data_IF_669484549227
#
_entry.id   IF_669484549227
#
_cell.length_a   1.000
_cell.length_b   1.000
_cell.length_c   1.000
_cell.angle_alpha   90.00
_cell.angle_beta   90.00
_cell.angle_gamma   90.00
#
_symmetry.space_group_name_H-M   'P 1'
#
loop_
_entity.id
_entity.type
_entity.pdbx_description
1 polymer ?
#
# COMPACT_ATOMS: atom_id res chain seq x y z
N UNK A 1 0.70 -12.71 -11.59
CA UNK A 1 1.41 -11.38 -10.72
C UNK A 1 2.11 -10.17 -11.58
N UNK A 2 3.14 -10.64 -12.58
CA UNK A 2 3.61 -10.16 -13.86
C UNK A 2 2.72 -9.03 -14.51
N UNK A 3 1.62 -9.27 -14.44
CA UNK A 3 0.48 -8.42 -15.32
C UNK A 3 0.73 -7.21 -14.31
N UNK A 4 0.21 -7.24 -13.26
CA UNK A 4 -0.22 -6.11 -12.18
C UNK A 4 1.43 -5.33 -12.11
N UNK A 5 2.36 -5.48 -12.36
CA UNK A 5 3.66 -4.83 -12.69
C UNK A 5 3.41 -4.11 -13.99
N UNK A 6 3.29 -4.75 -14.99
CA UNK A 6 2.97 -4.32 -16.06
C UNK A 6 2.40 -2.87 -16.02
N UNK A 7 1.23 -3.10 -15.87
CA UNK A 7 0.16 -1.68 -15.50
C UNK A 7 1.12 -0.69 -15.11
N UNK A 8 1.58 -1.14 -13.66
CA UNK A 8 1.88 -0.27 -12.57
C UNK A 8 3.48 0.73 -13.49
N UNK A 9 4.02 -0.20 -14.38
CA UNK A 9 5.38 0.74 -15.32
C UNK A 9 4.88 0.89 -16.42
N UNK A 10 3.68 1.02 -17.07
CA UNK A 10 3.06 1.12 -18.62
C UNK A 10 2.67 2.35 -17.37
N UNK A 11 1.44 2.99 -16.61
CA UNK A 11 1.37 4.20 -15.85
C UNK A 11 2.29 5.28 -15.60
N UNK A 12 3.42 4.52 -15.18
CA UNK A 12 4.48 5.54 -14.36
C UNK A 12 5.12 6.36 -15.84
N UNK A 13 5.26 5.01 -17.02
CA UNK A 13 5.77 5.55 -18.60
C UNK A 13 4.93 6.62 -19.02
N UNK A 14 3.18 6.25 -19.19
CA UNK A 14 2.86 7.26 -20.03
C UNK A 14 2.65 8.68 -19.07
N UNK A 15 2.58 8.70 -17.64
CA UNK A 15 2.75 10.12 -16.60
C UNK A 15 3.84 10.56 -16.76
N UNK A 16 4.80 10.13 -16.85
CA UNK A 16 6.23 10.43 -17.65
C UNK A 16 6.27 11.20 -18.61
N UNK A 17 5.72 10.55 -19.68
CA UNK A 17 5.83 10.86 -21.10
C UNK A 17 5.13 12.12 -21.70
N UNK A 18 3.62 12.28 -20.92
CA UNK A 18 2.66 12.84 -21.76
C UNK A 18 2.34 13.97 -20.62
N UNK A 19 2.64 14.19 -19.73
CA UNK A 19 2.64 15.50 -18.74
C UNK A 19 1.47 15.38 -18.07
N UNK A 20 1.61 15.34 -16.69
CA UNK A 20 -0.72 15.41 -16.78
C UNK A 20 -0.72 17.04 -16.42
N UNK A 21 -1.81 17.25 -16.79
CA UNK A 21 -2.70 18.48 -16.69
C UNK A 21 -3.02 18.39 -15.10
N UNK A 22 -3.42 19.92 -14.41
CA UNK A 22 -4.03 19.46 -13.23
C UNK A 22 -5.43 18.74 -13.24
N UNK A 23 -6.23 19.39 -14.46
CA UNK A 23 -7.47 18.47 -14.32
C UNK A 23 -7.41 17.13 -15.21
N UNK A 24 -6.48 16.41 -15.05
CA UNK A 24 -6.61 15.30 -15.65
C UNK A 24 -5.81 14.13 -14.54
N UNK A 25 -5.19 14.73 -13.79
CA UNK A 25 -4.25 14.74 -12.62
C UNK A 25 -5.63 14.59 -11.32
N UNK A 26 -6.49 15.17 -11.38
CA UNK A 26 -7.75 15.81 -10.53
C UNK A 26 -8.64 14.01 -10.56
N UNK A 27 -8.91 14.16 -12.12
CA UNK A 27 -9.77 13.05 -12.50
C UNK A 27 -9.21 11.71 -12.36
N UNK A 28 -8.04 11.32 -12.49
CA UNK A 28 -7.21 10.24 -11.96
C UNK A 28 -7.18 10.14 -10.38
N UNK A 29 -7.23 11.05 -9.77
CA UNK A 29 -7.61 10.72 -8.39
C UNK A 29 -8.69 10.72 -7.73
N UNK A 30 -9.50 10.60 -8.67
CA UNK A 30 -10.89 10.43 -8.36
C UNK A 30 -11.27 9.39 -8.44
N UNK A 31 -10.84 8.83 -9.76
CA UNK A 31 -11.10 7.72 -10.64
C UNK A 31 -10.08 6.40 -9.56
N UNK A 32 -8.88 6.65 -9.23
CA UNK A 32 -8.32 5.55 -8.07
C UNK A 32 -9.31 5.62 -7.09
N UNK A 33 -9.71 6.38 -6.13
CA UNK A 33 -10.16 6.69 -5.28
C UNK A 33 -11.44 5.68 -5.14
N UNK A 34 -12.10 6.35 -6.06
CA UNK A 34 -13.58 5.20 -6.49
C UNK A 34 -12.69 3.72 -6.59
N UNK A 35 -12.04 3.38 -7.13
CA UNK A 35 -11.57 2.11 -8.04
C UNK A 35 -10.64 1.21 -6.17
N UNK A 36 -9.82 1.97 -5.36
CA UNK A 36 -10.05 1.82 -4.04
C UNK A 36 -11.24 1.07 -3.55
N UNK A 37 -12.22 1.99 -3.15
CA UNK A 37 -13.28 2.37 -2.86
C UNK A 37 -13.86 0.79 -3.13
N UNK A 38 -14.11 0.72 -4.36
CA UNK A 38 -15.01 -0.56 -4.77
C UNK A 38 -14.22 -1.90 -4.97
N UNK A 39 -12.62 -1.29 -4.55
CA UNK A 39 -11.67 -2.76 -4.39
C UNK A 39 -11.81 -3.46 -3.31
N UNK A 40 -11.64 -2.58 -1.84
CA UNK A 40 -11.94 -2.85 -0.40
C UNK A 40 -13.44 -2.84 0.12
N UNK A 41 -14.09 -2.92 -0.95
CA UNK A 41 -15.95 -3.20 -0.64
C UNK A 41 -15.68 -4.90 -1.28
N UNK A 42 -15.02 -5.09 -2.30
CA UNK A 42 -15.21 -6.13 -2.69
C UNK A 42 -13.83 -7.29 -2.03
N UNK A 43 -12.88 -6.97 -1.55
CA UNK A 43 -11.79 -7.66 -0.30
C UNK A 43 -12.81 -7.90 0.29
N UNK A 44 -13.88 -6.72 1.12
CA UNK A 44 -14.68 -7.36 2.18
C UNK A 44 -15.94 -8.18 2.25
N UNK A 45 -16.27 -8.14 1.42
CA UNK A 45 -17.27 -9.13 0.67
C UNK A 45 -16.93 -11.05 0.53
N UNK A 46 -15.73 -10.60 -0.30
CA UNK A 46 -14.53 -11.92 -0.30
C UNK A 46 -14.58 -12.65 1.27
N UNK A 47 -13.89 -11.71 1.88
CA UNK A 47 -13.33 -12.26 3.16
C UNK A 47 -14.33 -12.81 4.24
N UNK A 48 -15.79 -12.01 3.77
CA UNK A 48 -17.25 -12.16 4.67
C UNK A 48 -17.88 -13.72 4.29
N UNK A 49 -17.53 -13.74 2.48
CA UNK A 49 -18.52 -15.30 1.96
C UNK A 49 -17.31 -16.72 2.56
N UNK A 50 -16.00 -15.81 2.87
CA UNK A 50 -15.13 -17.35 3.23
C UNK A 50 -15.16 -17.87 4.89
N UNK A 51 -16.05 -18.76 4.81
CA UNK A 51 -15.83 -19.07 6.04
C UNK A 51 -14.68 -20.02 6.86
N UNK A 52 -14.12 -19.99 6.20
CA UNK A 52 -12.59 -20.58 6.60
C UNK A 52 -11.80 -19.60 7.08
N UNK A 53 -11.77 -17.91 6.49
CA UNK A 53 -11.04 -16.75 7.06
C UNK A 53 -12.02 -16.22 8.25
N UNK A 54 -13.40 -16.74 8.14
CA UNK A 54 -14.08 -15.82 9.33
C UNK A 54 -13.91 -16.65 10.43
N UNK A 55 -14.04 -18.09 10.87
CA UNK A 55 -13.55 -19.12 11.64
C UNK A 55 -12.38 -18.58 12.37
N UNK A 56 -11.40 -18.47 11.34
CA UNK A 56 -9.64 -18.20 11.48
C UNK A 56 -9.79 -16.91 12.09
N UNK A 57 -10.58 -15.32 12.17
CA UNK A 57 -9.94 -14.01 12.07
C UNK A 57 -9.46 -13.99 13.26
N UNK A 58 -9.43 -14.48 14.57
CA UNK A 58 -8.43 -14.07 15.97
C UNK A 58 -7.31 -14.57 15.31
N UNK A 59 -6.98 -15.65 14.85
CA UNK A 59 -5.83 -16.40 14.36
C UNK A 59 -4.93 -15.43 13.42
N UNK A 60 -5.68 -15.11 12.83
CA UNK A 60 -5.48 -13.99 11.29
C UNK A 60 -4.68 -12.44 11.70
N UNK A 61 -5.76 -12.12 12.64
CA UNK A 61 -5.62 -10.82 13.37
C UNK A 61 -4.61 -10.85 14.69
N UNK A 62 -4.26 -12.11 15.22
CA UNK A 62 -3.35 -11.85 16.28
C UNK A 62 -1.64 -11.74 15.06
N UNK A 63 -1.69 -12.90 14.10
CA UNK A 63 -0.71 -12.05 13.00
C UNK A 63 -0.32 -10.93 12.63
N UNK A 64 -1.29 -10.89 12.05
CA UNK A 64 -1.19 -9.59 11.46
C UNK A 64 -1.14 -8.25 12.21
N UNK A 65 -1.32 -8.31 13.38
CA UNK A 65 -1.32 -7.47 14.44
C UNK A 65 0.25 -7.06 14.73
N UNK A 66 0.61 -8.49 15.35
CA UNK A 66 2.05 -8.73 15.69
C UNK A 66 3.39 -7.97 14.47
N UNK A 67 2.56 -8.74 13.38
CA UNK A 67 3.68 -7.98 12.10
C UNK A 67 3.50 -7.05 11.51
N UNK A 68 2.60 -6.33 12.11
CA UNK A 68 2.34 -4.42 11.94
C UNK A 68 2.86 -4.15 13.18
N UNK A 69 3.27 -4.45 14.45
CA UNK A 69 4.00 -3.86 15.32
C UNK A 69 5.13 -4.03 14.99
N UNK A 70 5.37 -5.52 15.20
CA UNK A 70 6.93 -5.54 15.16
C UNK A 70 7.83 -4.82 13.61
N UNK A 71 6.78 -4.32 12.37
CA UNK A 71 7.54 -4.25 11.06
C UNK A 71 7.18 -2.24 11.38
N UNK A 72 6.18 -2.17 12.46
CA UNK A 72 6.55 -0.74 12.81
C UNK A 72 7.71 -0.03 13.37
N UNK A 73 7.68 -0.71 14.30
CA UNK A 73 9.19 -0.59 15.69
C UNK A 73 10.15 -0.97 15.12
N UNK A 74 10.53 -1.87 14.08
CA UNK A 74 12.34 -2.35 13.23
C UNK A 74 12.15 -0.84 12.12
N UNK A 75 11.11 -0.26 11.45
CA UNK A 75 11.00 0.34 10.15
C UNK A 75 11.68 1.39 11.12
N UNK A 76 10.94 1.90 12.33
CA UNK A 76 10.99 3.51 13.29
C UNK A 76 12.27 3.44 14.05
N UNK A 77 12.64 1.97 14.29
CA UNK A 77 14.38 1.57 15.01
C UNK A 77 15.29 2.35 13.86
N UNK A 78 15.22 1.40 12.80
CA UNK A 78 16.21 1.67 11.46
C UNK A 78 16.18 2.87 11.09
N UNK A 79 15.16 3.47 11.06
CA UNK A 79 15.10 4.80 10.60
C UNK A 79 15.99 5.95 11.47
N UNK A 80 15.95 5.82 12.66
CA UNK A 80 16.08 6.67 13.40
C UNK A 80 18.02 6.00 13.78
N UNK A 81 18.71 4.67 13.28
CA UNK A 81 19.55 4.11 13.39
C UNK A 81 20.70 4.87 12.34
N UNK A 82 19.92 4.91 10.99
CA UNK A 82 20.20 6.00 9.75
C UNK A 82 20.37 7.04 10.13
N UNK A 83 19.40 7.54 9.98
CA UNK A 83 19.14 9.10 10.68
C UNK A 83 20.42 9.68 11.86
N UNK A 84 21.24 8.71 12.89
CA UNK A 84 21.30 8.96 13.90
C UNK A 84 23.11 8.60 13.29
N UNK A 85 23.25 8.00 12.73
CA UNK A 85 24.88 7.15 12.24
C UNK A 85 25.26 8.09 10.90
N UNK A 86 24.05 8.20 9.70
CA UNK A 86 24.20 8.76 8.42
C UNK A 86 24.08 10.70 8.26
N UNK A 87 23.29 10.83 9.70
CA UNK A 87 22.97 12.33 9.22
C UNK A 87 23.74 13.04 10.49
N UNK A 88 24.60 12.73 11.30
CA UNK A 88 24.97 13.46 12.45
C UNK A 88 26.53 13.67 12.25
N UNK A 89 26.63 12.94 11.06
CA UNK A 89 28.35 13.30 10.06
C UNK A 89 27.88 14.63 9.06
N UNK A 90 27.71 15.21 9.49
CA UNK A 90 26.72 16.38 8.30
C UNK A 90 26.70 17.50 9.19
N UNK A 91 27.38 17.89 10.39
CA UNK A 91 27.54 18.78 11.10
C UNK A 91 28.89 19.37 11.28
#
# INVERSE_FOLDING_TARGET
MWSIALFLFAGIAIGYFRGMNEKEKKINSTLQQAGLIFLLFSMGCAIGANKDILSNILKIGKVSASFALLTSLFSIAFVFLITSKLMKGAE
#
